data_IF_529473949486
#
_entry.id   IF_529473949486
#
_cell.length_a   1.000
_cell.length_b   1.000
_cell.length_c   1.000
_cell.angle_alpha   90.00
_cell.angle_beta   90.00
_cell.angle_gamma   90.00
#
_symmetry.space_group_name_H-M   'P 1'
#
loop_
_entity.id
_entity.type
_entity.pdbx_description
1 polymer ?
#
# COMPACT_ATOMS: atom_id res chain seq x y z
N UNK A 1 4.33 18.40 7.65
CA UNK A 1 4.20 17.06 6.54
C UNK A 1 4.86 16.55 6.73
N UNK A 2 4.66 14.84 6.29
CA UNK A 2 5.61 13.58 6.18
C UNK A 2 6.00 13.52 4.72
N UNK A 3 7.47 13.49 4.40
CA UNK A 3 7.42 13.18 3.30
C UNK A 3 7.73 11.68 2.59
N UNK A 4 7.90 11.88 1.93
CA UNK A 4 8.24 10.07 1.29
C UNK A 4 8.80 8.95 1.78
N UNK A 5 10.47 9.51 2.05
CA UNK A 5 11.33 9.15 2.54
C UNK A 5 11.13 8.65 3.79
N UNK A 6 10.19 9.31 4.83
CA UNK A 6 10.04 9.19 6.07
C UNK A 6 8.90 7.85 5.93
N UNK A 7 7.80 8.08 5.12
CA UNK A 7 6.75 6.76 5.14
C UNK A 7 7.75 5.97 4.68
N UNK A 8 8.72 5.66 3.83
CA UNK A 8 9.42 4.45 3.48
C UNK A 8 10.27 4.00 4.69
N UNK A 9 10.65 4.68 5.33
CA UNK A 9 11.44 4.52 6.61
C UNK A 9 11.09 3.33 7.13
N UNK A 10 9.23 4.18 7.33
CA UNK A 10 8.53 3.47 8.83
C UNK A 10 8.28 2.18 7.99
N UNK A 11 7.60 2.35 6.54
CA UNK A 11 7.39 0.84 6.18
C UNK A 11 8.44 -0.18 6.06
N UNK A 12 9.76 -0.04 6.21
CA UNK A 12 10.82 -0.74 6.13
C UNK A 12 11.14 -0.99 7.25
N UNK A 13 10.63 -0.68 8.23
CA UNK A 13 10.60 -1.13 9.99
C UNK A 13 9.89 -2.28 10.36
N UNK A 14 10.36 -3.53 9.97
CA UNK A 14 10.35 -4.64 10.41
C UNK A 14 10.37 -4.72 12.27
N UNK A 15 10.34 -4.05 12.89
CA UNK A 15 10.23 -3.96 14.69
C UNK A 15 8.96 -3.32 15.15
N UNK A 16 7.83 -2.87 13.27
CA UNK A 16 7.18 -2.37 13.80
C UNK A 16 6.03 -3.20 14.73
N UNK A 17 5.45 -3.29 15.60
CA UNK A 17 4.46 -4.34 16.55
C UNK A 17 2.97 -3.58 15.61
N UNK A 18 2.92 -3.55 14.78
CA UNK A 18 1.30 -3.84 13.80
C UNK A 18 1.23 -4.79 12.74
N UNK A 19 0.06 -4.72 12.58
CA UNK A 19 -0.70 -5.78 11.59
C UNK A 19 0.00 -4.39 10.14
N UNK A 20 0.12 -5.76 8.76
CA UNK A 20 0.58 -4.60 7.73
C UNK A 20 -0.91 -4.27 7.02
N UNK A 21 -2.03 -4.86 7.58
CA UNK A 21 -2.96 -4.09 7.21
C UNK A 21 -3.20 -2.79 7.77
N UNK A 22 -3.16 -1.88 8.39
CA UNK A 22 -2.62 -0.91 8.86
C UNK A 22 -1.55 -0.12 8.56
N UNK A 23 -0.37 -0.87 8.24
CA UNK A 23 0.90 0.43 7.46
C UNK A 23 -0.12 0.57 6.31
N UNK A 24 -0.60 -0.54 5.43
CA UNK A 24 -1.19 -0.50 3.84
C UNK A 24 -2.35 0.86 4.27
N UNK A 25 -3.42 1.26 5.18
CA UNK A 25 -4.41 2.00 5.18
C UNK A 25 -3.50 3.05 5.40
N UNK A 26 -2.34 3.37 6.58
CA UNK A 26 -1.60 4.23 6.20
C UNK A 26 -1.24 4.68 5.14
N UNK A 27 -0.77 4.18 4.56
CA UNK A 27 0.09 4.58 3.14
C UNK A 27 -0.89 5.22 2.28
N UNK A 28 -1.96 4.35 2.36
CA UNK A 28 -3.25 5.34 1.40
C UNK A 28 -3.35 6.20 1.80
N UNK A 29 -3.72 6.47 3.27
CA UNK A 29 -3.75 7.35 3.80
C UNK A 29 -2.86 8.94 3.55
N UNK A 30 -1.72 8.60 3.82
CA UNK A 30 -0.57 9.04 3.42
C UNK A 30 -0.87 10.01 1.56
N UNK A 31 -1.10 8.61 0.40
CA UNK A 31 -1.32 8.99 -0.53
C UNK A 31 -2.32 9.74 -1.32
N UNK A 32 -3.34 9.91 -0.56
CA UNK A 32 -4.30 10.36 -0.99
C UNK A 32 -4.02 11.82 0.12
N UNK A 33 -3.18 12.12 0.81
CA UNK A 33 -3.14 13.67 1.48
C UNK A 33 -2.01 14.36 0.57
N UNK A 34 -0.91 13.66 0.05
CA UNK A 34 -0.16 14.16 -0.84
C UNK A 34 -0.42 14.27 -2.09
N UNK A 35 -1.93 13.28 -3.08
CA UNK A 35 -2.46 13.80 -4.05
C UNK A 35 -2.99 15.14 -3.70
N UNK A 36 -3.54 15.46 -2.72
CA UNK A 36 -4.30 17.24 -2.39
C UNK A 36 -3.37 18.00 -2.32
N UNK A 37 -2.05 17.76 -1.62
CA UNK A 37 -1.05 18.53 -1.91
C UNK A 37 -0.39 19.01 -3.04
N UNK A 38 -0.02 17.75 -3.87
CA UNK A 38 -0.22 18.30 -5.30
C UNK A 38 -1.01 18.97 -6.48
N UNK A 39 -2.45 19.28 -5.74
CA UNK A 39 -3.32 19.67 -6.65
C UNK A 39 -3.63 18.09 -7.91
N UNK A 40 -3.68 17.20 -7.54
CA UNK A 40 -3.93 16.14 -8.88
C UNK A 40 -5.18 15.04 -8.08
N UNK A 41 -6.10 15.32 -9.04
CA UNK A 41 -6.72 13.79 -8.68
C UNK A 41 -6.15 12.56 -7.78
N UNK A 42 -7.12 12.23 -7.33
CA UNK A 42 -6.84 11.23 -5.74
C UNK A 42 -7.25 10.06 -6.02
N UNK A 43 -7.23 9.67 -7.86
CA UNK A 43 -7.43 8.41 -8.49
C UNK A 43 -6.13 7.35 -8.28
N UNK A 44 -6.57 6.06 -8.31
CA UNK A 44 -5.85 4.67 -7.90
C UNK A 44 -4.73 4.90 -8.46
N UNK A 45 -4.55 5.48 -9.92
CA UNK A 45 -3.03 5.70 -10.73
C UNK A 45 -2.23 6.65 -10.61
N UNK A 46 -3.26 7.92 -9.67
CA UNK A 46 -2.17 8.67 -9.26
C UNK A 46 -1.79 8.52 -7.31
N UNK A 47 -2.17 7.81 -6.72
CA UNK A 47 -2.14 7.21 -5.39
C UNK A 47 -0.75 5.79 -5.32
N UNK A 48 -0.89 5.51 -6.39
CA UNK A 48 0.02 4.65 -6.68
C UNK A 48 1.43 5.40 -7.41
N UNK A 49 1.30 6.60 -8.15
CA UNK A 49 2.33 7.36 -8.36
C UNK A 49 3.11 7.74 -7.42
N UNK A 50 2.06 8.37 -6.79
CA UNK A 50 2.79 9.56 -5.16
C UNK A 50 3.62 8.30 -4.51
N UNK A 51 2.80 7.16 -4.36
CA UNK A 51 3.41 5.94 -3.58
C UNK A 51 4.43 5.36 -3.97
N UNK A 52 4.76 5.36 -5.56
CA UNK A 52 5.78 5.04 -5.65
C UNK A 52 6.60 3.46 -5.67
N UNK A 53 8.26 3.36 -4.81
CA UNK A 53 8.73 2.72 -4.13
C UNK A 53 8.07 2.13 -3.16
N UNK A 54 7.41 2.84 -2.23
CA UNK A 54 6.96 3.05 -0.79
C UNK A 54 5.77 1.98 -1.18
N UNK A 55 4.99 1.81 -1.77
CA UNK A 55 3.71 0.25 -1.87
C UNK A 55 4.54 -1.00 -1.97
N UNK A 56 5.47 -1.19 -2.46
CA UNK A 56 6.64 -2.16 -2.62
C UNK A 56 7.14 -2.95 -1.16
N UNK A 57 7.22 -1.64 -0.58
CA UNK A 57 7.75 -1.99 0.70
C UNK A 57 6.48 -2.94 2.09
N UNK A 58 5.21 -2.82 1.39
CA UNK A 58 4.60 -3.32 1.96
C UNK A 58 4.11 -5.14 2.12
N UNK A 59 4.35 -5.48 3.06
CA UNK A 59 4.28 -7.50 2.70
C UNK A 59 2.87 -7.80 3.08
N UNK A 60 1.93 -7.25 1.85
CA UNK A 60 1.07 -8.25 1.71
C UNK A 60 0.53 -9.50 1.38
N UNK A 61 1.80 -10.61 1.55
CA UNK A 61 1.56 -11.99 1.83
C UNK A 61 1.43 -12.00 3.32
N UNK A 62 1.80 -11.05 4.02
CA UNK A 62 1.62 -11.58 5.67
C UNK A 62 0.67 -10.87 6.19
N UNK A 63 -0.66 -9.94 5.75
CA UNK A 63 -2.03 -10.08 5.83
C UNK A 63 -2.67 -11.27 5.64
N UNK A 64 -3.49 -11.70 5.96
CA UNK A 64 -4.66 -12.54 5.76
C UNK A 64 -5.35 -12.25 4.63
N UNK A 65 -5.73 -13.96 4.21
CA UNK A 65 -6.42 -13.49 2.68
C UNK A 65 -7.86 -12.93 2.81
N UNK A 66 -8.25 -13.12 4.11
CA UNK A 66 -9.53 -11.86 4.17
C UNK A 66 -9.27 -10.62 3.58
N UNK A 67 -8.50 -10.21 4.88
CA UNK A 67 -7.64 -8.96 4.65
C UNK A 67 -7.58 -8.22 3.12
N UNK A 68 -6.60 -8.42 2.78
CA UNK A 68 -6.23 -8.54 1.47
C UNK A 68 -7.30 -9.00 0.66
N UNK A 69 -8.36 -9.42 0.38
CA UNK A 69 -9.24 -9.62 -0.74
C UNK A 69 -10.42 -8.51 -0.76
N UNK A 70 -10.69 -8.38 0.64
CA UNK A 70 -11.57 -7.15 0.86
C UNK A 70 -11.15 -5.81 0.92
N UNK A 71 -9.87 -5.76 1.07
CA UNK A 71 -9.48 -3.83 0.96
C UNK A 71 -8.04 -3.76 -0.41
N UNK A 72 -7.08 -4.15 -0.07
CA UNK A 72 -6.13 -4.10 -1.21
C UNK A 72 -6.48 -4.15 -2.64
N UNK A 73 -7.59 -5.43 -2.47
CA UNK A 73 -7.34 -5.89 -3.82
C UNK A 73 -8.18 -5.48 -4.90
N UNK A 74 -9.33 -4.26 -3.86
CA UNK A 74 -10.45 -3.80 -4.35
C UNK A 74 -10.27 -2.10 -4.63
N UNK A 75 -9.37 -1.84 -4.56
CA UNK A 75 -8.74 -0.52 -4.72
C UNK A 75 -8.12 0.30 -5.39
N UNK A 76 -7.73 -1.01 -6.84
CA UNK A 76 -6.89 -1.04 -8.00
C UNK A 76 -6.12 -0.43 -8.19
N UNK A 77 -5.29 -0.22 -6.88
CA UNK A 77 -3.51 0.25 -6.58
C UNK A 77 -2.50 -1.32 -6.93
N UNK A 78 -2.75 -2.17 -6.99
CA UNK A 78 -2.13 -3.11 -7.41
C UNK A 78 -2.46 -3.54 -9.06
N UNK A 79 -1.56 -3.74 -9.64
CA UNK A 79 -1.97 -4.83 -11.31
C UNK A 79 -2.38 -5.71 -10.94
N UNK A 80 -2.85 -5.95 -11.94
CA UNK A 80 -4.02 -7.94 -12.01
C UNK A 80 -2.57 -8.81 -12.01
N UNK A 81 -1.53 -8.23 -12.23
CA UNK A 81 -0.08 -9.97 -12.43
C UNK A 81 0.35 -9.51 -10.99
N UNK A 82 0.35 -8.57 -10.05
CA UNK A 82 0.67 -8.03 -8.81
C UNK A 82 -0.68 -8.64 -7.92
N UNK A 83 -1.68 -8.33 -8.29
CA UNK A 83 -2.81 -9.24 -7.41
C UNK A 83 -2.72 -10.73 -7.67
N UNK A 84 -2.17 -11.42 -8.69
CA UNK A 84 -2.64 -12.73 -8.89
C UNK A 84 -1.08 -13.43 -8.16
N UNK A 85 -0.05 -12.83 -8.60
CA UNK A 85 1.17 -13.28 -7.96
C UNK A 85 0.81 -13.35 -6.16
N UNK A 86 0.24 -12.45 -5.39
CA UNK A 86 0.00 -11.93 -4.13
C UNK A 86 -0.95 -13.63 -3.47
N UNK A 87 -2.07 -13.69 -4.42
CA UNK A 87 -3.12 -14.75 -4.29
C UNK A 87 -2.67 -16.10 -4.43
N UNK A 88 -1.61 -16.19 -5.09
CA UNK A 88 -0.50 -17.78 -5.65
C UNK A 88 0.21 -17.73 -4.53
N UNK A 89 0.60 -16.57 -3.39
CA UNK A 89 1.18 -16.89 -2.05
C UNK A 89 0.29 -17.63 -0.89
N UNK A 90 -1.00 -17.02 -1.15
CA UNK A 90 -1.90 -17.42 -0.29
C UNK A 90 -1.90 -18.84 -0.41
N UNK A 91 -2.33 -19.57 -1.55
CA UNK A 91 -2.86 -20.72 -2.10
C UNK A 91 -1.63 -22.15 -2.11
N UNK A 92 -0.46 -21.55 -1.79
CA UNK A 92 1.04 -22.13 -2.11
C UNK A 92 1.27 -22.75 -0.45
#
# INVERSE_FOLDING_TARGET
>A
DIDISTLESVLARETLNCKEIKLFEAAISWAYSECVRREIDQTSANKRAVLGNALYLIRFPTMTLEEFANFPAQMDLLTPQETIDIFLHFTA
#
